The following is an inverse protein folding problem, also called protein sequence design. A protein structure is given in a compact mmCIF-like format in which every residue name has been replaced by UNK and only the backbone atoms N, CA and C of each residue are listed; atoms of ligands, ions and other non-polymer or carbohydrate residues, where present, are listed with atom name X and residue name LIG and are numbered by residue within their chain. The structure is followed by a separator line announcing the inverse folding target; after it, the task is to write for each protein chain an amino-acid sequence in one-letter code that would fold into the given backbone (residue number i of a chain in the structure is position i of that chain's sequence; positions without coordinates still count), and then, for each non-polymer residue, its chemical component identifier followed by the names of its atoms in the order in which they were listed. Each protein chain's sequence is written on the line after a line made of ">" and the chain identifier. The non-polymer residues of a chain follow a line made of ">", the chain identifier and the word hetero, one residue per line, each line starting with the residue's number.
data_IF_037360720798
#
_entry.id   IF_037360720798
#
_cell.length_a   1.000
_cell.length_b   1.000
_cell.length_c   1.000
_cell.angle_alpha   90.00
_cell.angle_beta   90.00
_cell.angle_gamma   90.00
#
_symmetry.space_group_name_H-M   'P 1'
#
loop_
_entity.id
_entity.type
_entity.pdbx_description
1 polymer ?
#
# COMPACT_ATOMS: atom_id res chain seq x y z
N UNK A 1 -10.93 0.52 33.04
CA UNK A 1 -9.89 0.87 31.69
C UNK A 1 -10.07 -0.95 30.52
N UNK A 2 -10.97 -0.77 29.86
CA UNK A 2 -11.07 -1.88 28.92
C UNK A 2 -9.88 -1.90 27.72
N UNK A 3 -9.04 -3.11 28.14
CA UNK A 3 -7.99 -3.22 26.94
C UNK A 3 -9.32 -3.62 25.67
N UNK A 4 -9.28 -2.56 24.70
CA UNK A 4 -9.88 -2.68 23.81
C UNK A 4 -8.72 -4.40 22.70
N UNK A 5 -10.16 -5.12 22.27
CA UNK A 5 -9.69 -6.28 22.08
C UNK A 5 -9.62 -6.25 20.80
N UNK A 6 -8.17 -6.29 19.96
CA UNK A 6 -7.96 -6.12 18.88
C UNK A 6 -8.14 -7.28 18.65
N UNK A 7 -8.83 -8.02 17.89
CA UNK A 7 -8.86 -9.16 17.21
C UNK A 7 -7.84 -9.09 16.46
N UNK A 8 -7.13 -10.50 16.40
CA UNK A 8 -6.09 -10.87 16.06
C UNK A 8 -5.53 -10.13 14.38
N UNK A 9 -5.39 -9.16 14.29
CA UNK A 9 -4.99 -8.62 12.98
C UNK A 9 -3.53 -8.72 12.93
N UNK A 10 -2.94 -8.71 11.33
CA UNK A 10 -2.30 -9.26 10.90
C UNK A 10 -1.83 -8.50 9.89
N UNK A 11 -0.64 -8.80 8.90
CA UNK A 11 -0.52 -8.53 8.15
C UNK A 11 -1.03 -9.20 6.51
N UNK A 12 -1.89 -10.00 6.47
CA UNK A 12 -3.29 -10.27 5.84
C UNK A 12 -4.53 -9.56 6.10
N UNK A 13 -4.59 -8.59 6.74
CA UNK A 13 -5.83 -7.62 6.91
C UNK A 13 -5.54 -6.51 6.15
N UNK A 14 -3.88 -6.32 5.90
CA UNK A 14 -3.34 -5.48 4.81
C UNK A 14 -4.09 -6.21 2.78
N UNK A 15 -4.81 -5.74 2.29
CA UNK A 15 -5.82 -6.16 1.22
C UNK A 15 -5.38 -4.77 0.01
N UNK A 16 -4.92 -5.48 -0.53
CA UNK A 16 -4.25 -4.82 -2.37
C UNK A 16 -5.14 -5.30 -3.43
N UNK A 17 -6.14 -4.07 -4.05
CA UNK A 17 -6.55 -4.10 -5.03
C UNK A 17 -6.29 -3.29 -6.13
N UNK A 18 -5.96 -3.96 -7.31
CA UNK A 18 -5.46 -3.07 -8.39
C UNK A 18 -6.72 -3.26 -9.59
N UNK A 19 -7.14 -2.11 -10.56
CA UNK A 19 -8.23 -1.68 -11.01
C UNK A 19 -7.63 -1.01 -12.49
N UNK A 20 -7.67 -1.37 -13.84
CA UNK A 20 -7.40 -0.97 -14.94
C UNK A 20 -8.31 0.78 -14.40
N UNK A 21 -7.95 2.12 -14.47
CA UNK A 21 -8.58 2.82 -14.97
C UNK A 21 -9.01 3.14 -16.12
N UNK A 22 -8.94 2.01 -17.25
CA UNK A 22 -9.86 2.67 -19.04
C UNK A 22 -8.36 4.27 -19.20
N UNK A 23 -7.66 4.84 -18.70
CA UNK A 23 -7.06 5.69 -19.29
C UNK A 23 -5.33 5.17 -19.67
N UNK A 24 -4.60 6.23 -20.66
CA UNK A 24 -3.38 5.14 -20.94
C UNK A 24 -2.11 6.91 -20.87
N UNK A 25 -1.07 6.94 -20.12
CA UNK A 25 -0.10 7.44 -20.11
C UNK A 25 1.37 6.92 -20.73
N UNK A 26 1.88 7.64 -21.65
CA UNK A 26 3.00 7.51 -22.34
C UNK A 26 2.67 6.19 -23.21
N UNK A 27 1.84 5.75 -23.56
CA UNK A 27 1.17 4.35 -24.28
C UNK A 27 1.39 3.53 -23.58
N UNK A 28 1.26 3.29 -21.84
CA UNK A 28 0.71 2.94 -20.84
C UNK A 28 -0.38 2.70 -19.98
N UNK A 29 -0.86 1.56 -20.14
CA UNK A 29 -2.12 1.52 -19.05
C UNK A 29 -2.07 2.03 -17.57
N UNK A 30 -3.09 2.55 -17.25
CA UNK A 30 -3.18 3.15 -15.95
C UNK A 30 -3.70 2.20 -14.90
N UNK A 31 -3.34 2.08 -14.16
CA UNK A 31 -3.71 1.07 -12.63
C UNK A 31 -4.02 1.91 -11.59
N UNK A 32 -5.09 1.85 -11.44
CA UNK A 32 -5.62 2.38 -10.07
C UNK A 32 -5.35 1.24 -8.42
N UNK A 33 -4.64 1.48 -7.35
CA UNK A 33 -4.02 0.95 -6.53
C UNK A 33 -5.11 1.42 -5.29
N UNK A 34 -5.73 0.44 -4.69
CA UNK A 34 -6.33 0.28 -3.40
C UNK A 34 -5.54 -0.17 -2.30
N UNK A 35 -5.14 0.18 -1.58
CA UNK A 35 -4.56 -0.65 0.19
C UNK A 35 -5.08 0.35 1.32
N UNK A 36 -6.26 -1.25 1.82
CA UNK A 36 -6.77 -1.70 2.77
C UNK A 36 -6.65 -1.83 3.85
N UNK A 37 -6.84 -1.48 5.34
CA UNK A 37 -6.59 -2.40 6.34
C UNK A 37 -7.86 -2.52 6.39
N UNK A 38 -8.00 -3.82 6.47
CA UNK A 38 -9.62 -4.63 6.98
C UNK A 38 -9.59 -4.89 8.35
N UNK A 39 -8.49 -4.37 9.10
CA UNK A 39 -8.73 -4.50 10.77
C UNK A 39 -9.33 -3.32 11.70
N UNK A 40 -9.55 -3.33 12.81
CA UNK A 40 -10.58 -2.55 13.31
C UNK A 40 -9.12 -1.55 13.98
N UNK A 41 -7.66 -2.20 13.73
CA UNK A 41 -7.16 -1.19 14.44
C UNK A 41 -5.74 -1.15 13.54
N UNK A 42 -5.60 0.30 14.02
CA UNK A 42 -4.50 1.00 13.19
C UNK A 42 -2.98 0.47 12.57
N UNK A 43 -2.67 0.62 11.86
CA UNK A 43 -1.54 -0.06 11.24
C UNK A 43 -0.59 1.09 10.64
N UNK A 44 0.69 1.00 10.96
CA UNK A 44 1.39 1.77 10.22
C UNK A 44 3.01 1.30 9.89
N UNK A 45 4.05 1.87 9.18
CA UNK A 45 5.00 1.73 8.43
C UNK A 45 4.73 0.50 7.71
N UNK A 46 3.68 0.28 6.83
CA UNK A 46 3.22 -0.70 6.13
C UNK A 46 4.23 -0.50 4.78
N UNK A 47 4.96 -1.65 4.55
CA UNK A 47 6.03 -1.80 3.06
C UNK A 47 5.60 -2.73 2.24
N UNK A 48 5.77 -2.70 1.37
CA UNK A 48 5.02 -3.17 0.14
C UNK A 48 5.96 -4.46 -0.75
N UNK A 49 6.23 -5.55 -1.45
CA UNK A 49 7.00 -5.75 -2.65
C UNK A 49 6.89 -5.04 -3.45
N UNK A 50 7.43 -4.09 -4.09
CA UNK A 50 7.83 -3.65 -5.06
C UNK A 50 9.04 -3.19 -6.09
N UNK A 51 9.69 -4.95 -5.98
CA UNK A 51 11.02 -4.72 -6.64
C UNK A 51 10.91 -4.66 -8.33
N UNK A 52 11.62 -4.09 -8.70
CA UNK A 52 11.50 -3.71 -10.24
C UNK A 52 10.06 -2.90 -10.94
N UNK A 53 9.08 -2.52 -9.88
CA UNK A 53 8.04 -1.91 -9.52
C UNK A 53 8.95 -0.38 -10.59
N UNK A 54 8.03 -0.14 -11.86
CA UNK A 54 8.11 0.80 -13.06
C UNK A 54 6.96 1.59 -13.21
N UNK A 55 7.12 2.79 -13.90
CA UNK A 55 5.64 3.98 -13.87
C UNK A 55 6.53 4.66 -14.99
N UNK A 56 5.36 5.22 -15.58
CA UNK A 56 5.92 6.33 -16.72
C UNK A 56 5.03 7.50 -16.34
N UNK A 57 4.08 7.23 -15.29
CA UNK A 57 3.03 8.10 -14.47
C UNK A 57 3.75 8.36 -13.10
N UNK A 58 4.38 9.84 -12.77
CA UNK A 58 4.73 10.02 -11.58
C UNK A 58 3.78 9.46 -10.67
N UNK A 59 4.21 9.05 -9.55
CA UNK A 59 3.48 8.31 -8.21
C UNK A 59 3.74 9.21 -7.30
N UNK A 60 2.90 10.11 -6.43
CA UNK A 60 3.24 11.10 -5.42
C UNK A 60 3.98 9.92 -4.21
N UNK A 61 4.80 10.62 -4.09
CA UNK A 61 6.17 10.18 -2.91
C UNK A 61 5.86 9.85 -1.14
N UNK A 62 4.61 11.07 -1.07
CA UNK A 62 3.64 10.83 0.26
C UNK A 62 3.07 9.82 0.02
N UNK A 63 2.88 9.11 -0.78
CA UNK A 63 1.45 8.36 -0.85
C UNK A 63 2.21 7.08 -1.32
N UNK A 64 3.32 6.82 -1.84
CA UNK A 64 4.25 5.32 -2.49
C UNK A 64 5.40 5.99 -2.79
N UNK A 65 6.14 5.33 -1.57
CA UNK A 65 8.09 5.86 -1.80
C UNK A 65 8.51 4.40 -1.94
N UNK A 66 9.06 4.57 -3.18
CA UNK A 66 10.05 3.22 -3.73
C UNK A 66 11.77 3.36 -2.18
N UNK A 67 11.88 2.51 -1.67
CA UNK A 67 12.69 2.55 -0.72
C UNK A 67 14.11 2.36 -1.21
N UNK A 68 15.03 3.19 -1.11
CA UNK A 68 16.54 3.16 -1.64
C UNK A 68 17.40 2.18 -0.78
N UNK A 69 18.01 1.31 -1.51
CA UNK A 69 18.40 -0.14 -0.72
C UNK A 69 18.69 -1.41 -1.27
N UNK A 70 17.68 -1.47 -2.52
CA UNK A 70 18.15 -2.62 -3.45
C UNK A 70 16.98 -3.56 -3.29
N UNK A 71 16.47 -3.98 -1.75
CA UNK A 71 15.88 -5.03 -1.38
C UNK A 71 14.12 -4.74 -2.10
N UNK A 72 13.78 -3.57 -2.66
CA UNK A 72 12.97 -3.73 -3.40
C UNK A 72 11.45 -3.94 -3.03
N UNK A 73 11.71 -3.31 -1.92
CA UNK A 73 10.20 -2.50 -0.45
C UNK A 73 10.28 -1.11 -1.14
N UNK A 74 8.67 -1.08 -0.93
CA UNK A 74 8.05 0.32 -1.01
C UNK A 74 7.19 0.92 0.40
N UNK A 75 7.13 1.68 0.53
CA UNK A 75 6.42 2.19 2.16
C UNK A 75 5.47 3.17 1.77
N UNK A 76 4.43 2.54 2.05
CA UNK A 76 3.11 3.36 1.92
C UNK A 76 2.99 4.07 3.29
N UNK A 77 2.12 5.49 2.64
CA UNK A 77 2.09 6.93 2.98
C UNK A 77 3.05 7.44 3.82
N UNK A 78 4.52 7.34 3.34
CA UNK A 78 5.61 7.43 3.89
C UNK A 78 5.97 7.16 5.66
N UNK A 79 5.30 5.63 5.55
CA UNK A 79 5.18 4.96 6.69
C UNK A 79 3.94 5.59 8.02
N UNK A 80 3.43 6.22 7.30
CA UNK A 80 2.09 6.87 8.14
C UNK A 80 1.16 5.78 8.75
N UNK A 81 0.34 6.25 9.67
CA UNK A 81 -0.71 5.27 10.16
C UNK A 81 -1.62 5.22 9.22
N UNK A 82 -1.95 4.00 8.95
CA UNK A 82 -3.44 3.69 8.38
C UNK A 82 -4.35 3.30 9.26
N UNK A 83 -5.30 4.73 9.77
CA UNK A 83 -6.64 3.85 10.59
C UNK A 83 -7.09 2.35 10.19
N UNK A 84 -8.33 1.62 10.98
CA UNK A 84 -8.92 0.80 10.86
C UNK A 84 -10.12 1.06 9.81
N UNK A 85 -9.74 -0.17 9.24
CA UNK A 85 -11.28 -0.23 7.91
C UNK A 85 -11.03 1.25 7.15
N UNK A 86 -9.60 1.55 6.96
CA UNK A 86 -9.32 2.83 6.16
C UNK A 86 -8.77 2.51 5.21
N UNK A 87 -8.80 2.97 3.97
CA UNK A 87 -7.98 2.87 2.72
C UNK A 87 -7.30 3.74 2.49
N UNK A 88 -5.95 4.02 1.42
CA UNK A 88 -5.12 4.53 0.57
C UNK A 88 -5.39 4.39 -0.88
N UNK A 89 -5.51 5.19 -1.73
CA UNK A 89 -5.18 4.49 -2.92
C UNK A 89 -4.28 5.63 -3.73
N UNK A 90 -3.46 4.93 -4.81
CA UNK A 90 -2.56 5.84 -6.05
C UNK A 90 -3.11 5.14 -7.39
N UNK A 91 -2.39 6.05 -8.33
CA UNK A 91 -2.29 5.42 -9.58
C UNK A 91 -0.84 5.24 -10.80
N UNK A 92 -0.77 4.48 -10.80
CA UNK A 92 0.41 4.27 -12.12
C UNK A 92 0.02 3.85 -13.51
N UNK A 93 1.04 3.96 -14.19
CA UNK A 93 0.88 3.89 -15.60
C UNK A 93 2.07 2.99 -15.99
N UNK A 94 1.61 1.30 -16.33
CA UNK A 94 2.46 0.41 -16.71
C UNK A 94 2.10 -0.79 -17.41
N UNK A 95 3.08 -1.74 -18.45
CA UNK A 95 2.25 -2.48 -18.68
C UNK A 95 3.32 -3.74 -18.61
N UNK A 96 2.72 -5.19 -18.35
CA UNK A 96 1.48 -5.53 -17.63
C UNK A 96 1.55 -4.67 -16.33
N UNK A 97 0.19 -5.08 -15.85
CA UNK A 97 0.01 -4.38 -14.20
C UNK A 97 1.21 -5.38 -13.74
N UNK A 98 1.66 -4.37 -12.06
CA UNK A 98 2.86 -4.92 -11.26
C UNK A 98 1.71 -5.65 -10.18
N UNK A 99 2.27 -6.41 -9.62
CA UNK A 99 1.76 -7.24 -8.45
C UNK A 99 2.37 -6.88 -7.24
N UNK A 100 1.58 -5.83 -6.67
CA UNK A 100 2.02 -5.56 -5.27
C UNK A 100 1.58 -6.43 -3.89
N UNK A 101 2.40 -6.76 -3.20
CA UNK A 101 2.19 -7.47 -1.84
C UNK A 101 2.96 -7.08 -0.12
N UNK A 102 1.50 -7.34 0.34
CA UNK A 102 2.32 -6.53 1.84
C UNK A 102 3.39 -7.25 1.92
N UNK A 103 4.38 -7.12 2.82
CA UNK A 103 5.34 -7.54 3.22
C UNK A 103 5.74 -6.78 4.79
N UNK A 104 5.16 -5.75 5.29
CA UNK A 104 5.74 -5.87 6.52
C UNK A 104 4.31 -4.93 7.00
N UNK A 105 4.00 -4.84 8.50
CA UNK A 105 3.08 -3.75 8.81
C UNK A 105 3.68 -4.13 10.61
N UNK A 106 3.22 -2.47 11.19
CA UNK A 106 3.32 -2.81 12.87
C UNK A 106 2.08 -1.89 13.03
N UNK A 107 1.25 -3.09 14.17
CA UNK A 107 -0.11 -2.97 14.42
C UNK A 107 -0.23 -1.36 15.91
N UNK A 108 -0.97 -0.46 15.59
CA UNK A 108 -0.73 0.18 16.75
C UNK A 108 -1.03 -0.24 17.96
N UNK A 109 -0.08 0.51 19.46
CA UNK A 109 -0.08 -0.47 20.77
C UNK A 109 -1.68 0.05 20.95
N UNK A 110 -2.28 1.01 20.40
CA UNK A 110 -3.46 1.63 20.91
C UNK A 110 -4.55 1.17 19.99
N UNK A 111 -5.08 -0.72 20.02
CA UNK A 111 -6.63 -1.02 19.49
C UNK A 111 -7.30 -0.59 20.58
#
# INVERSE_FOLDING_TARGET
>A
MGAGNCGNCSLNNINIGTVRSGREIGGKSEWNVTVINNCGCPQKQIKLGCKGFQTVEPVDPATFFILDGGDGQCLLVNGSTLEGFASVGFSYAWDPPFLLLPLYSVIAPSC
#
